data_IF_117880320398
#
_entry.id   IF_117880320398
#
_cell.length_a   1.000
_cell.length_b   1.000
_cell.length_c   1.000
_cell.angle_alpha   90.00
_cell.angle_beta   90.00
_cell.angle_gamma   90.00
#
_symmetry.space_group_name_H-M   'P 1'
#
loop_
_entity.id
_entity.type
_entity.pdbx_description
1 polymer ?
#
# COMPACT_ATOMS: atom_id res chain seq x y z
N UNK A 1 10.55 -22.75 16.14
CA UNK A 1 10.09 -20.89 15.86
C UNK A 1 9.75 -20.45 14.69
N UNK A 2 11.60 -20.68 13.94
CA UNK A 2 11.63 -19.93 12.65
C UNK A 2 11.15 -21.49 11.71
N UNK A 3 10.74 -22.49 11.84
CA UNK A 3 10.00 -23.66 11.22
C UNK A 3 8.69 -23.59 10.38
N UNK A 4 7.87 -23.01 11.93
CA UNK A 4 6.28 -22.95 11.93
C UNK A 4 5.98 -21.36 11.14
N UNK A 5 7.30 -20.19 11.76
CA UNK A 5 7.15 -18.87 11.10
C UNK A 5 7.40 -19.25 9.31
N UNK A 6 7.80 -20.07 9.03
CA UNK A 6 8.27 -20.43 7.66
C UNK A 6 7.29 -21.27 6.91
N UNK A 7 6.39 -21.67 7.42
CA UNK A 7 4.98 -21.99 7.14
C UNK A 7 4.15 -21.74 7.04
N UNK A 8 4.06 -20.53 7.90
CA UNK A 8 2.84 -19.71 8.08
C UNK A 8 2.90 -18.47 6.88
N UNK A 9 4.40 -18.22 6.36
CA UNK A 9 4.63 -17.06 5.53
C UNK A 9 4.17 -18.15 3.88
N UNK A 10 4.61 -19.38 4.17
CA UNK A 10 3.95 -20.10 2.76
C UNK A 10 2.96 -20.02 2.28
N UNK A 11 1.88 -20.59 3.29
CA UNK A 11 0.62 -20.64 2.88
C UNK A 11 -0.17 -19.26 3.20
N UNK A 12 0.54 -17.74 3.96
CA UNK A 12 -0.17 -16.91 4.12
C UNK A 12 0.34 -16.22 2.40
N UNK A 13 -0.57 -15.04 2.27
CA UNK A 13 -0.62 -13.82 1.42
C UNK A 13 0.79 -13.37 1.49
N UNK A 14 1.85 -13.05 0.35
CA UNK A 14 2.93 -12.30 0.31
C UNK A 14 3.09 -10.78 0.94
N UNK A 15 1.60 -10.36 1.35
CA UNK A 15 1.54 -9.29 1.55
C UNK A 15 0.51 -9.05 2.82
N UNK A 16 0.25 -7.64 3.52
CA UNK A 16 -0.61 -7.83 4.67
C UNK A 16 -1.84 -6.69 4.35
N UNK A 17 -3.00 -6.75 4.27
CA UNK A 17 -3.99 -5.85 4.33
C UNK A 17 -4.31 -5.26 5.83
N UNK A 18 -4.11 -3.88 5.89
CA UNK A 18 -3.97 -3.37 6.42
C UNK A 18 -5.05 -2.00 7.20
N UNK A 19 -5.74 -1.55 8.25
CA UNK A 19 -6.93 -1.02 8.50
C UNK A 19 -6.09 0.48 8.23
N UNK A 20 -6.89 1.77 8.11
CA UNK A 20 -6.14 3.05 8.57
C UNK A 20 -5.86 3.24 9.71
N UNK A 21 -6.21 3.02 10.71
CA UNK A 21 -5.33 3.14 12.23
C UNK A 21 -3.79 2.10 12.03
N UNK A 22 -4.06 0.75 11.56
CA UNK A 22 -2.67 0.40 11.20
C UNK A 22 -1.55 0.97 10.52
N UNK A 23 -2.21 1.37 9.09
CA UNK A 23 -1.48 2.08 8.02
C UNK A 23 -0.58 3.31 8.67
N UNK A 24 -1.62 3.82 9.90
CA UNK A 24 -1.43 5.53 10.39
C UNK A 24 0.19 5.14 11.46
N UNK A 25 -0.03 3.76 11.80
CA UNK A 25 0.90 3.54 13.22
C UNK A 25 1.76 3.40 11.90
N UNK A 26 2.13 2.71 11.08
CA UNK A 26 3.49 2.13 9.98
C UNK A 26 3.96 3.53 9.44
N UNK A 27 3.07 4.74 9.02
CA UNK A 27 3.20 5.75 8.27
C UNK A 27 4.20 6.47 9.48
N UNK A 28 3.42 6.06 10.71
CA UNK A 28 4.62 7.22 11.98
C UNK A 28 5.89 6.54 12.33
N UNK A 29 5.83 4.82 11.61
CA UNK A 29 7.49 4.67 11.85
C UNK A 29 8.11 4.59 10.43
N UNK A 30 7.67 5.32 9.81
CA UNK A 30 9.01 5.42 8.21
C UNK A 30 7.94 4.59 7.13
N UNK A 31 6.98 4.06 7.11
CA UNK A 31 6.49 3.27 6.05
C UNK A 31 6.44 4.85 4.71
N UNK A 32 6.15 3.80 3.89
CA UNK A 32 5.66 5.30 2.74
C UNK A 32 4.29 4.83 2.07
N UNK A 33 3.25 5.38 1.71
CA UNK A 33 2.12 5.84 1.38
C UNK A 33 2.64 6.16 -0.03
N UNK A 34 1.66 4.86 -0.70
CA UNK A 34 1.96 5.00 -2.51
C UNK A 34 0.10 5.28 -2.79
N UNK A 35 -0.66 5.79 -3.57
CA UNK A 35 -1.82 5.72 -4.55
C UNK A 35 -1.11 5.67 -5.46
N UNK A 36 -2.39 4.20 -5.89
CA UNK A 36 -1.70 3.57 -6.97
C UNK A 36 -3.04 3.21 -7.76
N UNK A 37 -3.97 4.73 -7.71
CA UNK A 37 -5.15 4.71 -8.42
C UNK A 37 -4.76 5.78 -9.92
N UNK A 38 -5.49 5.94 -11.51
CA UNK A 38 -5.31 6.42 -12.03
C UNK A 38 -4.50 7.96 -12.12
N UNK A 39 -3.94 9.05 -12.83
CA UNK A 39 -4.11 10.02 -12.84
C UNK A 39 -5.20 10.92 -12.37
N UNK A 40 -6.08 10.38 -13.55
CA UNK A 40 -7.51 11.14 -13.11
C UNK A 40 -8.22 11.20 -11.76
N UNK A 41 -8.81 10.07 -11.02
CA UNK A 41 -8.95 9.81 -9.77
C UNK A 41 -7.79 10.87 -8.90
N UNK A 42 -6.49 10.79 -9.41
CA UNK A 42 -5.82 11.22 -8.54
C UNK A 42 -5.61 13.05 -8.58
N UNK A 43 -6.30 13.33 -9.26
CA UNK A 43 -6.56 14.72 -9.69
C UNK A 43 -7.83 15.27 -8.72
N UNK A 44 -9.00 14.34 -8.95
CA UNK A 44 -10.06 14.69 -8.06
C UNK A 44 -9.81 15.04 -6.55
N UNK A 45 -8.81 14.42 -6.05
CA UNK A 45 -8.49 14.53 -4.79
C UNK A 45 -7.55 12.89 -4.20
N UNK A 46 -6.47 13.54 -3.37
CA UNK A 46 -5.40 12.82 -2.84
C UNK A 46 -4.95 12.65 -1.00
N UNK A 47 -4.53 11.63 -0.25
CA UNK A 47 -3.91 11.86 0.67
C UNK A 47 -2.53 12.87 0.36
N UNK A 48 -2.63 13.79 1.24
CA UNK A 48 -1.24 14.51 1.14
C UNK A 48 -0.12 13.58 1.37
N UNK A 49 -0.07 12.91 2.21
CA UNK A 49 0.61 11.90 2.50
C UNK A 49 1.48 11.19 1.31
N UNK A 50 0.65 10.74 0.32
CA UNK A 50 0.66 9.87 -0.82
C UNK A 50 1.54 10.24 -1.67
N UNK A 51 2.47 9.32 -2.28
CA UNK A 51 3.44 9.60 -3.48
C UNK A 51 2.50 8.97 -4.63
N UNK A 52 2.41 9.67 -5.67
CA UNK A 52 1.43 8.95 -6.65
C UNK A 52 2.27 7.74 -7.68
N UNK A 53 1.87 6.55 -7.72
CA UNK A 53 2.34 5.51 -8.66
C UNK A 53 1.36 4.97 -9.22
N UNK A 54 0.82 5.41 -10.47
CA UNK A 54 0.10 4.20 -10.45
C UNK A 54 0.28 2.81 -11.39
N UNK A 55 -1.11 1.80 -10.91
CA UNK A 55 -0.48 0.63 -11.07
C UNK A 55 0.47 0.45 -12.58
N UNK A 56 -0.15 0.59 -13.78
CA UNK A 56 0.00 0.88 -14.67
C UNK A 56 1.97 0.95 -14.53
N UNK A 57 2.13 2.33 -14.18
CA UNK A 57 3.96 2.46 -13.63
C UNK A 57 4.97 1.55 -13.11
N UNK A 58 3.45 1.18 -11.86
CA UNK A 58 4.44 0.03 -11.13
C UNK A 58 4.61 -0.96 -11.18
N UNK A 59 3.88 -1.75 -12.63
CA UNK A 59 3.94 -2.71 -13.11
C UNK A 59 5.40 -3.12 -14.24
N UNK A 60 6.03 -1.68 -14.49
CA UNK A 60 6.84 -1.44 -15.25
C UNK A 60 8.20 -0.88 -14.51
N UNK A 61 7.94 -0.12 -12.92
CA UNK A 61 9.48 -0.01 -12.37
C UNK A 61 8.79 0.07 -10.99
N UNK A 62 9.49 0.13 -10.09
CA UNK A 62 9.82 0.25 -8.55
C UNK A 62 10.68 1.36 -8.43
N UNK A 63 11.46 2.41 -9.60
CA UNK A 63 12.15 3.38 -9.10
C UNK A 63 11.16 4.38 -8.45
N UNK A 64 12.57 5.36 -7.58
CA UNK A 64 11.79 5.83 -6.57
C UNK A 64 10.93 5.18 -5.24
N UNK A 65 10.70 3.92 -5.03
CA UNK A 65 10.27 3.43 -4.00
C UNK A 65 10.96 2.33 -3.13
N UNK A 66 11.72 3.38 -1.75
CA UNK A 66 12.98 2.31 -1.11
C UNK A 66 12.35 1.00 -0.45
N UNK A 67 12.91 0.51 -1.20
CA UNK A 67 13.10 -0.95 0.14
C UNK A 67 13.51 -1.21 1.47
N UNK A 68 13.96 -0.31 1.50
CA UNK A 68 14.71 -0.08 2.82
C UNK A 68 13.05 -0.03 4.23
N UNK A 69 12.02 0.60 3.42
CA UNK A 69 10.82 1.30 4.46
C UNK A 69 9.99 -0.04 3.88
N UNK A 70 8.83 0.16 4.78
CA UNK A 70 7.76 -0.80 4.63
C UNK A 70 7.02 0.36 3.44
N UNK A 71 6.07 -0.17 2.69
CA UNK A 71 5.31 0.80 1.55
C UNK A 71 3.73 -0.27 1.42
N UNK A 72 2.92 1.12 1.87
CA UNK A 72 1.19 0.43 1.84
C UNK A 72 1.15 1.27 0.66
N UNK A 73 0.02 0.35 0.03
CA UNK A 73 0.02 0.71 -1.43
C UNK A 73 -1.99 1.21 -0.66
N UNK A 74 -2.78 1.91 -1.64
CA UNK A 74 -3.88 2.22 -1.71
C UNK A 74 -4.33 3.13 -2.95
N UNK A 75 -5.71 2.45 -3.14
CA UNK A 75 -6.52 2.98 -4.36
C UNK A 75 -7.70 3.04 -4.00
N UNK A 76 -8.75 3.14 -4.83
CA UNK A 76 -10.08 3.87 -4.63
C UNK A 76 -10.62 2.74 -3.43
N UNK A 77 -11.04 1.32 -3.43
CA UNK A 77 -11.44 0.08 -2.83
C UNK A 77 -10.78 -0.72 -2.15
N UNK A 78 -9.41 -0.93 -2.47
CA UNK A 78 -8.80 -1.58 -1.80
C UNK A 78 -8.05 -2.77 -3.27
N UNK A 79 -8.54 -2.98 -4.21
CA UNK A 79 -8.43 -4.05 -5.30
C UNK A 79 -7.06 -4.14 -5.92
N UNK A 80 -7.12 -2.57 -6.48
CA UNK A 80 -5.91 -2.33 -6.97
C UNK A 80 -4.50 -2.29 -6.56
N UNK A 81 -4.96 -1.96 -5.33
CA UNK A 81 -3.72 -1.49 -3.94
C UNK A 81 -3.48 -3.16 -3.74
N UNK A 82 -4.68 -4.55 -3.98
CA UNK A 82 -3.91 -5.94 -3.31
C UNK A 82 -2.99 -6.13 -4.35
N UNK A 83 -3.28 -6.07 -5.70
CA UNK A 83 -2.30 -6.26 -6.81
C UNK A 83 -1.15 -5.44 -6.80
N UNK A 84 -0.91 -4.31 -6.45
CA UNK A 84 0.04 -3.77 -6.07
C UNK A 84 1.08 -3.91 -5.14
N UNK A 85 0.36 -4.76 -3.73
CA UNK A 85 1.30 -4.92 -3.07
C UNK A 85 2.01 -6.78 -2.96
N UNK A 86 0.77 -6.81 -3.95
CA UNK A 86 1.23 -8.34 -4.66
C UNK A 86 2.67 -8.06 -5.28
N UNK A 87 2.70 -7.21 -6.18
CA UNK A 87 3.51 -7.15 -7.10
C UNK A 87 5.08 -6.57 -6.23
N UNK A 88 4.84 -5.55 -5.48
CA UNK A 88 5.94 -5.11 -4.49
C UNK A 88 6.54 -6.13 -3.33
N UNK A 89 5.53 -6.91 -3.02
CA UNK A 89 6.41 -8.05 -2.10
C UNK A 89 7.10 -9.19 -2.89
N UNK A 90 6.42 -9.20 -4.20
CA UNK A 90 7.09 -9.98 -5.24
C UNK A 90 8.97 -9.45 -5.58
N UNK A 91 8.56 -8.40 -5.42
CA UNK A 91 10.53 -7.67 -5.16
C UNK A 91 11.04 -7.34 -4.56
N UNK A 92 10.65 -8.19 -3.15
CA UNK A 92 11.12 -7.68 -1.75
C UNK A 92 11.18 -6.92 -1.13
N UNK A 93 9.63 -6.19 -1.65
CA UNK A 93 9.22 -5.41 -0.31
C UNK A 93 8.68 -5.81 0.55
N UNK A 94 8.48 -4.89 2.10
CA UNK A 94 7.07 -5.24 2.95
C UNK A 94 6.22 -4.72 2.97
N UNK A 95 5.23 -4.71 2.09
CA UNK A 95 3.85 -4.53 1.54
C UNK A 95 2.43 -4.89 2.38
N UNK A 96 2.43 -3.76 2.04
CA UNK A 96 0.38 -3.21 2.56
C UNK A 96 -0.46 -3.12 1.73
N UNK A 97 -1.45 -3.41 1.75
CA UNK A 97 -2.53 -2.93 1.03
C UNK A 97 -3.91 -2.29 2.08
N UNK A 98 -3.87 -0.96 1.62
CA UNK A 98 -4.72 -0.65 2.82
C UNK A 98 -6.57 -0.92 2.49
N UNK A 99 -7.18 -1.72 3.74
CA UNK A 99 -8.42 -2.09 3.60
C UNK A 99 -9.32 -1.00 2.84
N UNK A 100 -10.13 -0.86 2.22
CA UNK A 100 -10.93 0.34 1.65
C UNK A 100 -10.61 1.58 0.79
N UNK A 101 -9.35 1.29 0.88
CA UNK A 101 -8.28 2.61 0.31
C UNK A 101 -9.03 3.72 0.28
N UNK A 102 -8.99 4.97 0.10
CA UNK A 102 -9.46 6.35 0.18
C UNK A 102 -10.71 6.20 0.75
N UNK A 103 -11.44 5.45 0.11
CA UNK A 103 -13.15 5.69 0.66
C UNK A 103 -12.81 5.58 2.67
N UNK A 104 -12.54 4.39 2.80
CA UNK A 104 -12.00 4.60 4.20
C UNK A 104 -10.79 5.37 4.86
N UNK A 105 -9.95 5.73 3.93
CA UNK A 105 -9.61 7.07 4.53
C UNK A 105 -10.33 8.03 4.79
N UNK A 106 -11.17 8.51 3.76
CA UNK A 106 -12.39 9.55 4.49
C UNK A 106 -12.64 9.09 5.43
N UNK A 107 -13.55 8.30 5.41
CA UNK A 107 -14.33 7.48 6.25
C UNK A 107 -13.65 8.06 8.00
N UNK A 108 -12.49 7.41 7.97
CA UNK A 108 -11.58 7.63 9.65
C UNK A 108 -11.30 9.33 10.15
N UNK A 109 -11.96 10.17 8.84
CA UNK A 109 -11.50 11.65 9.23
C UNK A 109 -10.10 12.16 8.68
N UNK A 110 -9.55 11.16 7.89
CA UNK A 110 -8.18 12.45 7.51
C UNK A 110 -8.45 12.52 6.51
N UNK A 111 -7.61 13.47 6.08
CA UNK A 111 -7.36 14.38 5.16
C UNK A 111 -7.61 14.29 3.57
N UNK A 112 -8.32 14.56 2.88
CA UNK A 112 -7.99 14.20 1.59
C UNK A 112 -8.54 15.63 0.73
N UNK A 113 -7.77 15.81 -0.24
CA UNK A 113 -7.19 17.03 -0.91
C UNK A 113 -7.66 16.81 -1.96
#
# INVERSE_FOLDING_TARGET
>A
MGLISSLKKAFSKPYKTVSVAEAKDLLSSGATLIDVRSAQEWRTGRAPQAKHVALDRLQTSTAGIQKTRPVIAMCASGVRSASAARLLAAQGYEAYSLRGGIGAWRQAGETVR
#
